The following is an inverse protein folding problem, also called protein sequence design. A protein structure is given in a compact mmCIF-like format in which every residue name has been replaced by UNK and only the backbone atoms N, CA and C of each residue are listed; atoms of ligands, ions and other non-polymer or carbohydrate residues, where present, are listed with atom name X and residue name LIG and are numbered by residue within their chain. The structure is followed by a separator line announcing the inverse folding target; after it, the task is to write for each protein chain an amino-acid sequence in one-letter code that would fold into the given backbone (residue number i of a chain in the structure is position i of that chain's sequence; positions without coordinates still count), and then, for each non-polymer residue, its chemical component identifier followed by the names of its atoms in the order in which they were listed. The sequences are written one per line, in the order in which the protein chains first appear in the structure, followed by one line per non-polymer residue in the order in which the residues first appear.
data_IF_080996354869
#
_entry.id   IF_080996354869
#
_cell.length_a   1.000
_cell.length_b   1.000
_cell.length_c   1.000
_cell.angle_alpha   90.00
_cell.angle_beta   90.00
_cell.angle_gamma   90.00
#
_symmetry.space_group_name_H-M   'P 1'
#
loop_
_entity.id
_entity.type
_entity.pdbx_description
1 polymer ?
#
# COMPACT_ATOMS: atom_id res chain seq x y z
N UNK A 1 18.04 -83.50 14.36
CA UNK A 1 17.63 -83.53 15.89
C UNK A 1 16.16 -82.94 16.19
N UNK A 2 15.57 -83.50 16.90
CA UNK A 2 14.20 -83.87 17.19
C UNK A 2 14.07 -83.19 18.44
N UNK A 3 12.70 -82.74 18.56
CA UNK A 3 11.79 -82.22 19.63
C UNK A 3 12.26 -80.79 20.19
N UNK A 4 10.85 -79.82 20.34
CA UNK A 4 10.11 -80.11 20.98
C UNK A 4 9.17 -79.04 20.61
N UNK A 5 7.64 -79.49 20.04
CA UNK A 5 6.46 -78.21 20.13
C UNK A 5 6.34 -78.10 22.19
N UNK A 6 5.75 -76.69 22.31
CA UNK A 6 5.26 -76.24 23.38
C UNK A 6 3.90 -75.64 22.55
N UNK A 7 2.33 -76.11 23.62
CA UNK A 7 1.08 -75.60 22.93
C UNK A 7 1.32 -74.91 24.55
N UNK A 8 1.05 -73.26 24.61
CA UNK A 8 -0.02 -73.30 25.15
C UNK A 8 -0.76 -72.01 24.36
N UNK A 9 -1.94 -72.29 24.77
CA UNK A 9 -3.54 -71.99 25.46
C UNK A 9 -3.60 -70.16 24.89
N UNK A 10 -5.19 -70.86 24.84
CA UNK A 10 -5.87 -69.58 24.23
C UNK A 10 -6.06 -68.30 25.44
N UNK A 11 -5.95 -67.51 25.70
CA UNK A 11 -6.43 -66.06 25.83
C UNK A 11 -6.41 -64.86 24.45
N UNK A 12 -7.27 -64.48 24.35
CA UNK A 12 -7.55 -63.57 23.29
C UNK A 12 -7.51 -61.73 24.56
N UNK A 13 -7.70 -61.95 25.43
CA UNK A 13 -7.99 -61.37 26.56
C UNK A 13 -6.68 -59.90 26.64
N UNK A 14 -5.97 -60.33 26.41
CA UNK A 14 -4.69 -59.60 27.00
C UNK A 14 -3.47 -58.51 26.11
N UNK A 15 -3.90 -58.56 24.39
CA UNK A 15 -3.36 -58.10 23.49
C UNK A 15 -3.85 -56.49 23.32
N UNK A 16 -4.63 -55.88 24.22
CA UNK A 16 -5.25 -54.70 24.03
C UNK A 16 -5.01 -53.75 25.14
N UNK A 17 -4.49 -54.14 25.92
CA UNK A 17 -3.73 -53.33 27.38
C UNK A 17 -2.24 -53.02 26.59
N UNK A 18 -1.80 -53.49 26.06
CA UNK A 18 -0.29 -53.32 25.57
C UNK A 18 -0.29 -52.22 24.64
N UNK A 19 -1.07 -51.80 23.99
CA UNK A 19 -0.96 -50.47 22.88
C UNK A 19 -1.56 -49.41 23.14
N UNK A 20 -2.02 -49.51 24.45
CA UNK A 20 -2.37 -47.58 25.24
C UNK A 20 -1.08 -46.99 26.11
N UNK A 21 -0.20 -47.96 26.08
CA UNK A 21 0.70 -47.68 27.69
C UNK A 21 2.45 -46.56 26.83
N UNK A 22 1.88 -46.67 24.93
CA UNK A 22 3.51 -46.50 24.98
C UNK A 22 3.17 -45.72 23.54
N UNK A 23 2.12 -44.48 23.83
CA UNK A 23 1.77 -42.88 22.86
C UNK A 23 2.37 -42.10 24.15
N UNK A 24 3.73 -41.46 23.24
CA UNK A 24 4.96 -40.63 23.55
C UNK A 24 4.12 -39.58 24.64
N UNK A 25 4.90 -39.11 25.84
CA UNK A 25 4.04 -38.32 26.95
C UNK A 25 5.00 -36.46 25.87
N UNK A 26 5.86 -36.90 25.19
CA UNK A 26 6.61 -36.00 24.11
C UNK A 26 5.26 -35.25 22.98
N UNK A 27 4.80 -36.04 22.40
CA UNK A 27 3.89 -36.00 21.44
C UNK A 27 3.02 -34.87 21.61
N UNK A 28 2.33 -35.22 22.61
CA UNK A 28 1.03 -34.57 23.19
C UNK A 28 1.44 -33.21 23.74
N UNK A 29 2.79 -33.03 24.31
CA UNK A 29 3.31 -31.70 24.67
C UNK A 29 3.31 -30.36 23.84
N UNK A 30 3.94 -31.09 22.65
CA UNK A 30 4.17 -30.69 21.15
C UNK A 30 3.01 -30.25 20.16
N UNK A 31 1.96 -31.08 20.51
CA UNK A 31 0.41 -30.46 19.86
C UNK A 31 0.00 -29.30 20.72
N UNK A 32 -0.25 -29.28 22.03
CA UNK A 32 -0.76 -28.36 22.97
C UNK A 32 0.13 -27.21 23.00
N UNK A 33 1.39 -27.42 22.67
CA UNK A 33 2.03 -26.22 22.44
C UNK A 33 2.00 -25.19 21.11
N UNK A 34 1.58 -25.79 19.80
CA UNK A 34 1.40 -25.84 18.77
C UNK A 34 0.32 -24.41 19.51
N UNK A 35 -1.00 -25.32 19.83
CA UNK A 35 -2.38 -25.14 20.13
C UNK A 35 -2.42 -23.64 20.72
N UNK A 36 -1.36 -23.61 21.36
CA UNK A 36 -1.11 -22.67 22.46
C UNK A 36 -0.81 -21.19 21.98
N UNK A 37 0.43 -21.38 21.33
CA UNK A 37 1.36 -20.55 20.57
C UNK A 37 0.00 -19.51 19.73
N UNK A 38 -0.67 -20.52 18.85
CA UNK A 38 -1.91 -20.39 17.75
C UNK A 38 -2.73 -19.03 17.91
N UNK A 39 -2.66 -19.93 19.68
CA UNK A 39 -4.15 -18.79 19.86
C UNK A 39 -3.97 -17.77 20.77
N UNK A 40 -3.00 -17.98 21.44
CA UNK A 40 -1.95 -16.50 22.39
C UNK A 40 -1.89 -15.06 20.60
N UNK A 41 -1.00 -15.85 19.45
CA UNK A 41 -1.06 -15.25 18.31
C UNK A 41 -2.47 -14.47 17.30
N UNK A 42 -3.52 -15.40 17.86
CA UNK A 42 -4.56 -14.95 17.22
C UNK A 42 -5.14 -14.03 17.48
N UNK A 43 -5.30 -13.69 19.17
CA UNK A 43 -5.69 -12.49 19.86
C UNK A 43 -4.45 -10.96 19.86
N UNK A 44 -3.88 -11.26 19.98
CA UNK A 44 -2.51 -10.27 19.42
C UNK A 44 -2.98 -9.61 17.81
N UNK A 45 -3.54 -10.56 17.11
CA UNK A 45 -3.99 -10.20 15.55
C UNK A 45 -5.38 -9.31 15.93
N UNK A 46 -5.90 -9.90 16.36
CA UNK A 46 -7.48 -8.74 17.02
C UNK A 46 -7.60 -7.63 17.46
N UNK A 47 -6.23 -6.85 18.16
CA UNK A 47 -6.03 -5.98 18.94
C UNK A 47 -5.16 -4.63 18.38
N UNK A 48 -4.79 -5.47 17.24
CA UNK A 48 -4.19 -4.15 16.41
C UNK A 48 -4.69 -3.39 15.28
N UNK A 49 -6.29 -4.09 14.89
CA UNK A 49 -7.31 -3.54 14.18
C UNK A 49 -8.54 -2.82 14.28
N UNK A 50 -8.12 -2.43 15.71
CA UNK A 50 -9.26 -1.51 16.06
C UNK A 50 -8.84 0.28 15.95
N UNK A 51 -8.36 0.19 14.49
CA UNK A 51 -8.16 1.55 13.77
C UNK A 51 -9.71 1.93 13.58
N UNK A 52 -10.44 2.52 14.12
CA UNK A 52 -11.76 2.34 13.75
C UNK A 52 -11.67 3.46 12.90
N UNK A 53 -12.24 3.60 11.20
CA UNK A 53 -12.99 4.37 10.59
C UNK A 53 -14.29 4.74 10.73
N UNK A 54 -13.88 5.97 11.42
CA UNK A 54 -15.68 6.82 11.74
C UNK A 54 -16.09 6.90 10.12
N UNK A 55 -16.88 6.54 9.64
CA UNK A 55 -17.55 6.74 8.07
C UNK A 55 -18.24 8.18 8.70
N UNK A 56 -17.50 8.99 8.20
CA UNK A 56 -18.89 10.39 7.44
C UNK A 56 -19.73 9.99 6.39
N UNK A 57 -20.71 9.85 6.70
CA UNK A 57 -22.09 10.38 6.03
C UNK A 57 -22.05 11.31 4.85
N UNK A 58 -22.24 11.48 3.60
CA UNK A 58 -22.30 12.28 3.00
C UNK A 58 -23.85 12.46 2.22
N UNK A 59 -24.29 13.27 2.94
CA UNK A 59 -25.65 13.84 3.02
C UNK A 59 -25.65 15.30 2.64
N UNK A 60 -24.88 15.78 1.73
CA UNK A 60 -24.48 16.74 1.25
C UNK A 60 -23.29 16.94 0.33
N UNK A 61 -23.92 16.59 -1.41
CA UNK A 61 -23.02 16.67 -2.19
C UNK A 61 -23.86 17.60 -2.75
N UNK A 62 -22.95 19.45 -2.41
CA UNK A 62 -22.96 20.21 -3.83
C UNK A 62 -22.11 20.31 -4.59
N UNK A 63 -22.44 20.70 -5.83
CA UNK A 63 -21.25 20.10 -6.99
C UNK A 63 -20.09 21.09 -6.66
N UNK A 64 -19.11 20.53 -6.47
CA UNK A 64 -17.61 21.31 -6.55
C UNK A 64 -16.92 20.97 -7.43
N UNK A 65 -16.74 21.75 -8.62
CA UNK A 65 -15.83 21.31 -9.76
C UNK A 65 -14.31 20.98 -9.07
N UNK A 66 -13.87 20.13 -9.60
CA UNK A 66 -12.18 19.61 -9.39
C UNK A 66 -11.32 20.90 -9.41
N UNK A 67 -11.25 21.19 -8.30
CA UNK A 67 -10.21 22.14 -8.03
C UNK A 67 -8.84 21.47 -7.74
N UNK A 68 -7.92 22.02 -8.97
CA UNK A 68 -6.44 21.81 -9.02
C UNK A 68 -6.15 21.52 -7.52
N UNK A 69 -5.64 20.37 -6.89
CA UNK A 69 -5.07 19.99 -5.79
C UNK A 69 -3.55 20.67 -5.95
N UNK A 70 -3.72 22.06 -5.12
CA UNK A 70 -2.56 22.94 -5.22
C UNK A 70 -2.26 22.53 -3.82
N UNK A 71 -0.91 21.54 -3.99
CA UNK A 71 -0.24 21.17 -2.96
C UNK A 71 0.23 22.04 -1.77
N UNK A 72 0.22 21.85 -0.35
CA UNK A 72 0.92 22.56 0.72
C UNK A 72 2.30 22.19 0.37
N UNK A 73 2.81 23.31 0.24
CA UNK A 73 4.37 23.74 0.47
C UNK A 73 4.46 22.92 1.65
N UNK A 74 5.04 21.98 1.59
CA UNK A 74 5.69 20.90 2.53
C UNK A 74 7.19 21.53 2.86
N UNK A 75 6.27 22.23 3.96
CA UNK A 75 7.81 23.57 5.07
C UNK A 75 8.55 23.08 5.75
N UNK A 76 9.29 21.97 4.68
CA UNK A 76 10.69 20.94 5.14
C UNK A 76 11.65 22.61 6.04
N UNK A 77 11.53 23.09 7.18
CA UNK A 77 11.86 24.16 7.82
C UNK A 77 13.72 23.70 7.66
N UNK A 78 14.04 25.10 6.62
CA UNK A 78 15.97 25.06 6.05
C UNK A 78 17.06 25.44 7.19
N UNK A 79 15.83 26.04 8.31
CA UNK A 79 16.84 26.28 9.28
C UNK A 79 17.59 25.27 10.65
N UNK A 80 17.58 24.40 10.19
CA UNK A 80 18.51 23.64 11.24
C UNK A 80 19.80 23.23 10.38
N UNK A 81 19.77 22.93 9.33
CA UNK A 81 20.77 22.71 8.39
C UNK A 81 21.71 23.70 7.48
N UNK A 82 21.12 25.12 7.83
CA UNK A 82 21.95 26.11 7.41
C UNK A 82 23.21 26.55 8.35
N UNK A 83 23.24 26.30 9.71
CA UNK A 83 24.06 26.49 10.84
C UNK A 83 25.75 26.49 10.15
N UNK A 84 25.74 25.32 9.67
CA UNK A 84 27.34 25.16 8.61
C UNK A 84 27.69 25.60 7.34
N UNK A 85 26.91 25.81 6.64
CA UNK A 85 26.66 26.14 5.28
C UNK A 85 26.65 27.28 5.27
N UNK A 86 26.18 28.18 5.88
CA UNK A 86 25.86 29.98 6.33
C UNK A 86 27.13 30.49 6.75
N UNK A 87 27.82 29.91 8.04
CA UNK A 87 29.04 29.99 8.16
C UNK A 87 30.26 29.93 7.25
N UNK A 88 30.26 28.64 5.87
CA UNK A 88 30.91 28.97 5.58
C UNK A 88 30.88 29.90 3.90
N UNK A 89 29.42 29.89 3.61
CA UNK A 89 29.65 30.54 2.98
C UNK A 89 29.20 32.50 2.55
N UNK A 90 29.29 32.65 4.03
CA UNK A 90 30.27 34.49 4.39
C UNK A 90 31.62 34.40 4.49
N UNK A 91 32.39 33.35 4.26
CA UNK A 91 33.74 33.37 4.25
C UNK A 91 34.07 33.65 2.78
N UNK A 92 35.38 34.42 2.67
CA UNK A 92 35.69 35.14 1.35
C UNK A 92 36.05 33.76 -0.12
N UNK A 93 36.69 33.84 -0.98
CA UNK A 93 36.03 32.44 -1.82
C UNK A 93 37.36 31.75 -1.80
N UNK A 94 38.23 32.22 -0.97
CA UNK A 94 39.32 30.88 -0.63
C UNK A 94 39.22 29.91 0.25
N UNK A 95 38.18 30.02 1.40
CA UNK A 95 37.42 29.44 2.07
C UNK A 95 36.36 28.63 1.72
N UNK A 96 35.75 28.98 0.78
CA UNK A 96 34.18 28.60 -0.04
C UNK A 96 34.50 27.40 -0.42
N UNK A 97 36.30 27.73 -1.44
CA UNK A 97 36.58 26.82 -2.43
C UNK A 97 37.22 25.71 -1.62
N UNK A 98 37.95 25.62 -0.43
CA UNK A 98 38.46 25.19 0.29
C UNK A 98 37.78 24.12 1.05
N UNK A 99 36.36 24.68 1.95
CA UNK A 99 35.48 24.03 2.25
C UNK A 99 34.81 23.05 1.00
N UNK A 100 34.48 23.55 0.07
CA UNK A 100 33.86 22.84 -0.99
C UNK A 100 34.74 21.36 -1.56
N UNK A 101 35.57 21.78 -1.40
CA UNK A 101 36.39 20.22 -1.92
C UNK A 101 36.48 19.60 -0.59
N UNK A 102 37.10 19.88 0.53
CA UNK A 102 36.43 19.16 2.01
C UNK A 102 34.89 18.65 1.89
N UNK A 103 34.10 19.17 1.88
CA UNK A 103 32.93 18.42 1.25
C UNK A 103 32.53 17.25 0.32
N UNK A 104 33.11 17.63 -0.62
CA UNK A 104 32.97 15.93 -1.69
C UNK A 104 34.32 14.91 -1.07
N UNK A 105 35.44 15.10 -0.76
CA UNK A 105 36.05 13.82 -0.34
C UNK A 105 35.60 13.79 1.06
N UNK A 106 34.45 14.09 1.93
CA UNK A 106 34.24 13.69 3.43
C UNK A 106 33.01 12.65 3.09
N UNK A 107 32.61 12.58 1.43
CA UNK A 107 32.06 11.26 1.60
C UNK A 107 32.52 10.11 1.94
N UNK A 108 33.71 9.67 1.98
CA UNK A 108 34.57 8.53 2.52
C UNK A 108 34.38 8.88 3.81
N UNK A 109 33.95 7.42 4.83
CA UNK A 109 33.47 7.89 6.10
C UNK A 109 34.84 7.83 7.12
N UNK A 110 35.84 7.79 6.35
CA UNK A 110 37.13 8.19 7.08
C UNK A 110 38.14 8.95 6.03
N UNK A 111 38.21 9.89 6.25
CA UNK A 111 39.08 10.66 5.26
C UNK A 111 40.93 10.61 5.56
N UNK A 112 40.96 9.96 4.87
CA UNK A 112 42.37 9.55 5.19
C UNK A 112 43.44 10.57 5.25
N UNK A 113 44.00 10.47 6.44
CA UNK A 113 44.94 10.90 7.16
C UNK A 113 45.89 11.96 6.56
N UNK A 114 46.18 11.95 4.85
CA UNK A 114 46.92 12.61 4.33
C UNK A 114 45.74 13.87 3.65
N UNK A 115 44.87 13.29 3.31
CA UNK A 115 43.90 14.42 2.66
C UNK A 115 43.31 15.49 3.86
N UNK A 116 43.27 15.29 5.59
CA UNK A 116 43.34 15.57 6.16
C UNK A 116 44.62 17.30 6.92
N UNK A 117 45.40 16.17 6.37
CA UNK A 117 46.46 17.89 6.00
C UNK A 117 46.42 18.51 5.55
N UNK A 118 46.55 18.13 3.70
CA UNK A 118 46.41 18.47 2.60
C UNK A 118 45.34 19.71 2.92
N UNK A 119 43.96 19.28 3.45
CA UNK A 119 42.96 20.45 3.65
C UNK A 119 42.64 21.12 4.72
N UNK A 120 43.60 21.15 5.97
CA UNK A 120 44.11 22.05 7.00
C UNK A 120 44.86 22.45 6.33
N UNK A 121 45.94 23.01 5.90
CA UNK A 121 46.87 23.38 5.06
C UNK A 121 46.09 24.62 4.27
N UNK A 122 45.59 23.88 3.40
CA UNK A 122 44.27 25.07 2.29
C UNK A 122 43.42 25.91 2.77
N UNK A 123 43.21 25.26 4.49
CA UNK A 123 42.38 26.31 5.15
C UNK A 123 43.16 27.30 5.75
N UNK A 124 44.33 26.87 6.42
CA UNK A 124 45.40 27.75 6.94
C UNK A 124 45.94 29.09 5.61
N UNK A 125 46.41 28.20 4.57
CA UNK A 125 46.35 29.27 3.73
C UNK A 125 45.23 30.69 3.37
N UNK A 126 44.21 30.15 3.04
CA UNK A 126 43.56 31.05 3.37
C UNK A 126 43.19 31.78 4.52
N UNK A 127 43.45 31.65 6.05
CA UNK A 127 43.64 32.50 7.12
C UNK A 127 44.58 33.22 6.57
N UNK A 128 46.08 32.87 6.22
CA UNK A 128 46.64 33.84 6.60
C UNK A 128 47.24 34.49 5.24
N UNK A 129 46.48 34.37 4.44
CA UNK A 129 45.77 35.41 2.93
C UNK A 129 45.03 36.50 3.54
N UNK A 130 43.86 36.09 4.30
CA UNK A 130 43.02 37.25 4.49
C UNK A 130 43.40 38.14 5.61
N UNK A 131 45.18 37.60 6.36
CA UNK A 131 45.03 38.20 7.36
C UNK A 131 45.87 39.66 6.83
N UNK A 132 46.61 39.37 5.84
CA UNK A 132 47.44 40.47 5.37
C UNK A 132 48.68 40.27 5.60
N UNK A 133 49.25 39.88 7.20
CA UNK A 133 50.43 40.29 8.02
C UNK A 133 51.75 39.38 7.53
N UNK A 134 51.23 38.29 7.08
CA UNK A 134 52.39 37.14 7.22
C UNK A 134 52.06 36.60 5.55
N UNK A 135 53.68 36.58 4.83
CA UNK A 135 53.93 36.32 3.41
C UNK A 135 53.62 34.49 3.60
N UNK A 136 53.08 33.81 2.76
CA UNK A 136 52.86 32.09 2.79
C UNK A 136 54.27 31.65 2.42
N UNK A 137 54.27 30.89 3.12
CA UNK A 137 55.83 30.01 3.04
C UNK A 137 55.78 29.58 1.35
N UNK A 138 57.02 29.37 -0.05
CA UNK A 138 56.93 28.86 -0.86
C UNK A 138 56.66 27.52 -0.98
N UNK A 139 56.98 26.90 -0.20
CA UNK A 139 57.19 25.10 0.25
C UNK A 139 55.64 25.03 0.25
N UNK A 140 54.52 25.76 0.70
CA UNK A 140 53.11 25.80 1.01
C UNK A 140 52.68 26.23 -0.25
N UNK A 141 53.23 26.92 -1.40
CA UNK A 141 52.38 27.49 -3.17
C UNK A 141 51.71 26.36 -3.89
N UNK A 142 52.00 25.35 -3.68
CA UNK A 142 51.21 24.35 -4.48
C UNK A 142 49.20 23.62 -3.94
N UNK A 143 49.37 24.37 -2.84
CA UNK A 143 48.31 24.21 -1.87
C UNK A 143 47.32 25.53 -1.67
N UNK A 144 47.87 26.44 -2.72
CA UNK A 144 46.82 27.79 -3.17
C UNK A 144 45.98 27.48 -4.09
N UNK A 145 46.63 26.49 -5.36
CA UNK A 145 46.05 26.68 -6.53
C UNK A 145 45.29 25.39 -6.43
N UNK A 146 44.25 25.40 -7.47
CA UNK A 146 43.67 24.10 -7.44
C UNK A 146 43.73 22.60 -7.39
N UNK A 147 44.85 22.27 -7.19
CA UNK A 147 45.77 21.21 -7.44
C UNK A 147 46.16 20.74 -5.94
N UNK A 148 45.75 21.57 -5.36
CA UNK A 148 46.49 21.20 -3.47
C UNK A 148 46.61 19.83 -3.04
N UNK A 149 45.31 19.31 -3.45
CA UNK A 149 44.75 18.20 -2.68
C UNK A 149 44.82 16.66 -3.64
N UNK A 150 45.84 17.08 -4.38
CA UNK A 150 46.41 16.21 -5.39
C UNK A 150 46.90 15.20 -4.40
N UNK A 151 46.96 13.69 -4.63
CA UNK A 151 47.19 12.74 -3.43
C UNK A 151 48.56 12.20 -3.82
N UNK A 152 49.61 12.91 -4.84
CA UNK A 152 51.01 13.18 -4.82
C UNK A 152 51.32 14.24 -4.13
N UNK A 153 51.00 15.64 -4.18
CA UNK A 153 51.54 16.39 -3.29
C UNK A 153 52.62 16.13 -1.91
N UNK A 154 53.34 16.13 -1.77
CA UNK A 154 54.71 16.26 -0.51
C UNK A 154 53.84 17.65 0.24
N UNK A 155 53.07 17.08 1.23
CA UNK A 155 52.24 18.10 2.42
C UNK A 155 53.45 18.32 3.46
N UNK A 156 54.38 17.06 3.78
CA UNK A 156 55.36 17.46 5.16
C UNK A 156 56.44 18.69 4.92
N UNK A 157 56.76 18.78 4.07
CA UNK A 157 57.28 19.93 3.75
C UNK A 157 56.83 21.27 3.74
N UNK A 158 55.26 21.71 3.42
CA UNK A 158 54.58 22.27 3.65
C UNK A 158 54.29 22.41 5.51
N UNK A 159 54.28 21.73 5.76
CA UNK A 159 53.61 21.57 7.37
C UNK A 159 54.99 22.47 8.07
N UNK A 160 56.12 21.60 7.46
CA UNK A 160 57.87 22.02 8.35
C UNK A 160 57.79 23.52 8.03
N UNK A 161 57.22 23.72 7.06
CA UNK A 161 57.59 25.46 7.00
C UNK A 161 56.92 25.95 7.65
N UNK A 162 54.99 25.88 8.17
CA UNK A 162 53.92 26.41 9.12
C UNK A 162 54.67 26.15 10.00
N UNK A 163 55.15 25.16 10.49
CA UNK A 163 55.61 25.02 12.37
C UNK A 163 56.76 26.30 12.70
N UNK A 164 57.40 26.77 11.58
CA UNK A 164 58.40 27.91 12.22
C UNK A 164 57.63 29.51 12.39
N UNK A 165 56.21 29.46 12.47
CA UNK A 165 55.49 30.42 12.95
C UNK A 165 54.49 29.69 13.98
N UNK A 166 54.96 30.38 15.05
CA UNK A 166 53.61 29.54 15.82
C UNK A 166 52.09 30.57 15.50
N UNK A 167 51.87 31.55 15.00
CA UNK A 167 50.34 31.83 15.03
C UNK A 167 50.31 30.87 13.52
N UNK A 168 51.15 30.54 12.11
CA UNK A 168 50.72 29.72 11.36
C UNK A 168 50.29 28.41 11.88
N UNK A 169 51.22 27.88 12.88
CA UNK A 169 50.78 26.81 13.72
C UNK A 169 49.80 26.66 14.22
N UNK A 170 49.32 27.26 15.02
CA UNK A 170 47.90 27.97 15.56
C UNK A 170 46.89 27.37 14.81
N UNK A 171 46.81 28.25 13.71
CA UNK A 171 45.86 27.97 12.89
C UNK A 171 45.89 26.84 12.17
N UNK A 172 46.78 25.60 11.31
CA UNK A 172 47.02 24.72 10.79
C UNK A 172 46.70 23.63 11.80
N UNK A 173 47.21 23.65 13.08
CA UNK A 173 46.43 22.56 13.80
C UNK A 173 45.32 22.96 14.67
N UNK A 174 44.49 23.73 14.81
CA UNK A 174 43.25 24.03 14.96
C UNK A 174 42.39 23.63 13.63
N UNK A 175 42.50 23.22 12.64
CA UNK A 175 42.25 23.60 10.99
C UNK A 175 41.89 21.79 11.36
N UNK A 176 43.22 21.06 11.21
CA UNK A 176 43.23 19.96 11.57
C UNK A 176 42.34 19.01 12.42
N UNK A 177 42.44 19.86 13.62
CA UNK A 177 41.41 19.07 14.45
C UNK A 177 39.61 19.25 14.25
N UNK A 178 39.11 20.33 13.52
CA UNK A 178 38.50 20.68 13.00
C UNK A 178 37.80 20.02 11.94
N UNK A 179 38.79 19.76 10.74
CA UNK A 179 38.11 19.17 9.65
C UNK A 179 37.56 17.88 9.57
N UNK A 180 37.84 16.62 10.58
CA UNK A 180 37.04 15.86 11.02
C UNK A 180 35.62 15.84 11.41
N UNK A 181 35.12 17.01 12.80
CA UNK A 181 33.99 17.11 12.78
C UNK A 181 33.50 18.11 11.87
N UNK A 182 33.88 18.80 10.29
CA UNK A 182 33.63 19.34 10.04
C UNK A 182 32.82 18.50 8.67
N UNK A 183 33.55 17.44 8.65
CA UNK A 183 33.37 15.87 7.83
C UNK A 183 32.16 15.19 8.29
N UNK A 184 32.32 14.98 9.36
CA UNK A 184 30.70 14.19 9.76
C UNK A 184 29.39 15.35 10.12
N UNK A 185 29.81 16.69 10.15
CA UNK A 185 28.66 17.75 9.68
C UNK A 185 27.99 17.71 7.86
N UNK A 186 29.00 17.67 7.77
CA UNK A 186 28.71 17.23 5.83
C UNK A 186 27.99 16.40 5.60
N UNK A 187 28.78 14.61 5.88
CA UNK A 187 27.85 13.71 5.83
C UNK A 187 26.45 13.47 6.09
N UNK A 188 26.66 14.23 7.01
CA UNK A 188 25.24 14.27 8.06
C UNK A 188 24.13 14.80 7.32
N UNK A 189 24.32 16.07 6.82
CA UNK A 189 23.78 16.60 5.66
C UNK A 189 23.64 16.20 4.42
N UNK A 190 24.81 15.65 3.73
CA UNK A 190 24.35 14.86 2.77
C UNK A 190 23.45 13.62 2.66
N UNK A 191 23.95 12.52 4.03
CA UNK A 191 22.63 11.92 4.05
C UNK A 191 21.07 12.23 4.13
N UNK A 192 20.79 13.32 4.99
CA UNK A 192 19.26 13.94 4.85
C UNK A 192 18.85 14.44 3.80
N UNK A 193 20.03 15.09 2.50
CA UNK A 193 19.51 15.01 1.30
C UNK A 193 19.03 14.29 0.63
N UNK A 194 19.87 13.07 0.47
CA UNK A 194 19.68 12.05 0.09
C UNK A 194 18.05 11.35 0.26
N UNK A 195 18.10 11.60 1.71
CA UNK A 195 17.00 10.89 2.45
C UNK A 195 15.48 11.53 1.83
N UNK A 196 15.66 12.83 1.85
CA UNK A 196 14.85 13.91 1.61
C UNK A 196 14.45 13.54 -0.27
N UNK A 197 15.58 13.23 -0.92
CA UNK A 197 15.21 13.38 -2.73
C UNK A 197 14.68 11.82 -2.62
N UNK A 198 14.70 10.78 -1.64
CA UNK A 198 14.32 8.97 -1.91
C UNK A 198 13.13 9.43 -1.03
N UNK A 199 12.80 9.88 -0.44
CA UNK A 199 11.32 10.24 0.03
C UNK A 199 10.19 11.07 -0.84
N UNK A 200 10.90 12.06 -1.70
CA UNK A 200 10.23 12.92 -2.64
C UNK A 200 9.88 12.10 -3.93
N UNK A 201 11.17 11.61 -4.08
CA UNK A 201 10.39 10.01 -5.47
C UNK A 201 9.35 9.47 -4.83
N UNK A 202 9.43 8.33 -4.20
CA UNK A 202 8.98 7.63 -3.35
C UNK A 202 7.55 7.91 -3.25
N UNK A 203 7.15 9.27 -2.75
CA UNK A 203 5.77 10.25 -2.63
C UNK A 203 5.30 10.51 -4.30
N UNK A 204 6.06 10.92 -5.29
CA UNK A 204 5.39 10.80 -6.22
C UNK A 204 4.90 9.58 -7.09
N UNK A 205 5.78 8.77 -6.65
CA UNK A 205 5.54 7.45 -7.66
C UNK A 205 3.74 7.03 -6.80
N UNK A 206 4.19 6.96 -5.08
CA UNK A 206 3.02 6.78 -4.44
C UNK A 206 1.72 7.54 -4.86
N UNK A 207 2.00 8.81 -5.74
CA UNK A 207 0.44 9.66 -5.99
C UNK A 207 0.46 9.37 -7.44
N UNK A 208 0.93 8.31 -7.87
CA UNK A 208 0.18 8.06 -9.58
C UNK A 208 0.00 6.93 -9.51
N UNK A 209 0.62 5.61 -8.50
CA UNK A 209 -0.68 4.84 -8.28
C UNK A 209 -1.72 4.78 -7.20
N UNK A 210 -1.94 6.18 -6.60
CA UNK A 210 -3.04 6.71 -6.13
C UNK A 210 -4.34 6.92 -6.98
N UNK A 211 -3.38 7.70 -7.85
CA UNK A 211 -4.27 8.18 -9.15
C UNK A 211 -5.19 7.62 -9.98
N UNK A 212 -4.01 6.45 -10.39
CA UNK A 212 -4.63 5.12 -11.57
C UNK A 212 -5.21 4.40 -10.43
N UNK A 213 -5.57 4.35 -8.87
CA UNK A 213 -6.18 2.98 -8.73
C UNK A 213 -7.79 3.98 -8.95
N UNK A 214 -7.32 5.39 -8.19
CA UNK A 214 -8.95 6.17 -8.08
C UNK A 214 -9.99 5.96 -10.04
N UNK A 215 -8.51 6.45 -10.96
CA UNK A 215 -9.34 5.40 -12.20
C UNK A 215 -9.74 4.75 -12.32
N UNK A 216 -9.23 3.64 -12.07
CA UNK A 216 -9.77 2.00 -11.81
C UNK A 216 -11.44 2.16 -11.22
N UNK A 217 -11.33 2.47 -9.96
CA UNK A 217 -12.42 2.72 -9.05
C UNK A 217 -13.70 2.88 -9.85
N UNK A 218 -13.20 4.50 -10.44
CA UNK A 218 -14.27 5.16 -11.03
C UNK A 218 -14.75 4.67 -12.84
N UNK A 219 -14.29 3.72 -13.24
CA UNK A 219 -14.32 2.96 -14.79
C UNK A 219 -15.38 1.89 -14.03
N UNK A 220 -15.03 1.36 -12.57
CA UNK A 220 -15.95 0.44 -12.00
C UNK A 220 -17.03 0.42 -11.64
N UNK A 221 -16.93 1.82 -10.91
CA UNK A 221 -18.38 2.58 -10.67
C UNK A 221 -19.10 2.96 -11.67
N UNK A 222 -18.90 3.34 -12.92
CA UNK A 222 -19.41 3.42 -14.17
C UNK A 222 -20.24 2.09 -14.69
N UNK A 223 -19.36 1.01 -14.71
CA UNK A 223 -20.23 -0.41 -15.17
C UNK A 223 -20.68 -0.64 -13.63
N UNK A 224 -20.81 -0.33 -12.65
CA UNK A 224 -22.35 -0.99 -11.76
C UNK A 224 -23.00 -0.25 -12.23
N UNK A 225 -23.46 1.28 -12.49
CA UNK A 225 -24.09 1.99 -12.79
C UNK A 225 -24.87 1.77 -13.82
N UNK A 226 -24.28 1.19 -14.81
CA UNK A 226 -24.69 0.45 -16.31
C UNK A 226 -25.56 -0.39 -16.02
N UNK A 227 -24.60 -1.40 -15.36
CA UNK A 227 -25.67 -2.92 -14.49
C UNK A 227 -26.68 -3.01 -14.02
N UNK A 228 -26.46 -1.48 -12.91
CA UNK A 228 -28.06 -1.34 -12.13
C UNK A 228 -28.96 -0.90 -13.36
N UNK A 229 -28.53 0.09 -14.07
CA UNK A 229 -29.62 0.71 -15.32
C UNK A 229 -30.55 -0.39 -16.03
N UNK A 230 -29.73 -0.97 -16.54
CA UNK A 230 -30.09 -2.95 -17.15
C UNK A 230 -31.27 -3.73 -16.39
N UNK A 231 -30.36 -3.90 -15.63
CA UNK A 231 -31.47 -4.31 -14.37
C UNK A 231 -32.72 -3.95 -14.07
N UNK A 232 -32.97 -2.45 -13.71
CA UNK A 232 -33.89 -1.81 -13.45
C UNK A 232 -34.99 -1.85 -15.18
N UNK A 233 -34.30 -2.10 -16.23
CA UNK A 233 -35.09 -1.90 -17.62
C UNK A 233 -35.59 -3.64 -17.90
N UNK A 234 -34.62 -4.63 -17.21
CA UNK A 234 -35.09 -5.84 -17.50
C UNK A 234 -36.31 -6.06 -16.00
N UNK A 235 -36.01 -5.63 -15.34
CA UNK A 235 -37.26 -5.74 -13.99
C UNK A 235 -38.74 -5.51 -14.71
N UNK A 236 -38.84 -3.97 -15.45
CA UNK A 236 -39.36 -2.95 -16.23
C UNK A 236 -39.99 -4.50 -17.39
N UNK A 237 -39.63 -5.03 -18.00
CA UNK A 237 -39.73 -5.42 -19.00
C UNK A 237 -39.98 -7.19 -18.66
N UNK A 238 -40.12 -7.55 -17.66
CA UNK A 238 -40.64 -8.97 -16.80
C UNK A 238 -41.82 -8.34 -15.99
N UNK A 239 -41.99 -7.08 -15.53
CA UNK A 239 -43.46 -6.51 -14.92
C UNK A 239 -44.45 -6.76 -16.22
N UNK A 240 -44.03 -6.36 -17.11
CA UNK A 240 -45.25 -5.76 -18.75
C UNK A 240 -45.52 -7.37 -19.38
N UNK A 241 -44.08 -7.81 -19.47
CA UNK A 241 -44.71 -9.23 -19.45
C UNK A 241 -46.09 -9.88 -18.59
N UNK A 242 -45.60 -9.59 -17.27
CA UNK A 242 -46.57 -10.34 -16.15
C UNK A 242 -47.89 -9.66 -16.40
N UNK A 243 -47.86 -8.41 -17.10
CA UNK A 243 -49.18 -7.64 -17.10
C UNK A 243 -50.08 -8.40 -18.29
N UNK A 244 -49.37 -8.42 -19.77
CA UNK A 244 -49.69 -9.34 -20.56
C UNK A 244 -50.24 -10.48 -20.00
N UNK A 245 -49.58 -11.25 -19.64
CA UNK A 245 -50.01 -12.73 -19.06
C UNK A 245 -51.47 -12.65 -18.32
N UNK A 246 -51.65 -11.71 -17.69
CA UNK A 246 -52.79 -11.38 -16.58
C UNK A 246 -53.99 -11.34 -17.51
N UNK A 247 -53.74 -10.13 -18.44
CA UNK A 247 -54.63 -9.84 -19.59
C UNK A 247 -54.55 -11.15 -20.36
N UNK A 248 -53.95 -12.09 -20.83
CA UNK A 248 -54.22 -13.14 -21.66
C UNK A 248 -55.44 -14.19 -20.32
N UNK A 249 -54.97 -14.28 -19.63
CA UNK A 249 -55.56 -15.35 -18.45
C UNK A 249 -56.99 -14.44 -18.41
N UNK A 250 -57.56 -13.50 -18.11
CA UNK A 250 -58.71 -12.68 -17.99
C UNK A 250 -59.37 -13.08 -19.57
N UNK A 251 -58.98 -12.92 -20.37
CA UNK A 251 -59.53 -13.19 -22.00
C UNK A 251 -59.78 -14.93 -21.70
N UNK A 252 -59.04 -15.64 -21.34
CA UNK A 252 -58.99 -17.18 -21.82
C UNK A 252 -60.43 -17.09 -20.46
N UNK A 253 -60.32 -16.79 -19.08
CA UNK A 253 -61.28 -17.04 -18.58
C UNK A 253 -63.05 -16.42 -18.87
N UNK A 254 -63.13 -15.42 -19.67
CA UNK A 254 -64.26 -14.69 -20.62
C UNK A 254 -64.62 -15.47 -21.22
N UNK A 255 -63.42 -16.38 -22.27
CA UNK A 255 -64.10 -16.92 -24.03
C UNK A 255 -64.66 -18.23 -23.11
N UNK A 256 -63.77 -18.75 -21.83
CA UNK A 256 -64.38 -19.88 -21.53
C UNK A 256 -66.08 -20.08 -20.97
N UNK A 257 -65.80 -19.05 -20.52
CA UNK A 257 -67.36 -18.48 -19.59
C UNK A 257 -68.32 -18.83 -20.55
N UNK A 258 -68.04 -17.55 -22.23
CA UNK A 258 -68.92 -17.62 -23.20
C UNK A 258 -69.48 -19.14 -23.47
N UNK A 259 -68.09 -19.71 -24.23
CA UNK A 259 -68.19 -20.69 -24.33
C UNK A 259 -69.32 -21.70 -23.99
N UNK A 260 -69.40 -21.76 -22.48
CA UNK A 260 -70.16 -22.29 -21.59
C UNK A 260 -71.75 -22.22 -21.29
N UNK A 261 -71.41 -20.62 -21.78
CA UNK A 261 -73.13 -20.00 -21.17
C UNK A 261 -73.97 -20.54 -23.06
N UNK A 262 -73.02 -20.35 -24.25
CA UNK A 262 -73.49 -21.07 -25.24
C UNK A 262 -73.86 -22.27 -25.72
N UNK A 263 -73.14 -23.19 -24.67
CA UNK A 263 -73.28 -24.41 -24.96
C UNK A 263 -74.77 -24.76 -23.65
N UNK A 264 -74.79 -24.65 -23.00
CA UNK A 264 -76.23 -24.12 -21.86
C UNK A 264 -77.08 -24.37 -22.28
N UNK A 265 -77.40 -22.41 -23.14
CA UNK A 265 -78.35 -22.12 -24.23
C UNK A 265 -78.91 -23.19 -25.33
N UNK A 266 -77.74 -24.23 -25.86
CA UNK A 266 -77.96 -24.67 -27.28
C UNK A 266 -78.67 -26.17 -26.27
N UNK A 267 -78.07 -26.12 -24.62
CA UNK A 267 -78.35 -27.44 -24.34
C UNK A 267 -80.32 -27.47 -23.58
N UNK A 268 -80.12 -26.23 -23.24
CA UNK A 268 -81.90 -25.89 -22.95
C UNK A 268 -82.75 -25.85 -24.01
N UNK A 269 -82.26 -25.30 -25.33
CA UNK A 269 -83.16 -24.91 -26.05
C UNK A 269 -83.32 -26.13 -26.82
N UNK A 270 -82.47 -27.60 -26.65
CA UNK A 270 -82.57 -28.55 -27.54
C UNK A 270 -83.80 -29.50 -26.69
N UNK A 271 -83.80 -29.30 -25.19
CA UNK A 271 -84.20 -30.21 -23.68
C UNK A 271 -85.99 -29.25 -24.28
N UNK A 272 -86.12 -28.30 -24.06
CA UNK A 272 -87.37 -27.52 -24.50
C UNK A 272 -88.09 -28.12 -26.16
N UNK A 273 -87.30 -28.08 -26.84
CA UNK A 273 -87.74 -28.78 -28.17
C UNK A 273 -87.80 -30.23 -28.40
N UNK A 274 -87.22 -30.77 -27.23
CA UNK A 274 -87.57 -32.61 -27.07
C UNK A 274 -89.30 -32.26 -26.46
N UNK A 275 -88.97 -31.78 -25.17
CA UNK A 275 -90.82 -31.58 -24.67
C UNK A 275 -91.58 -31.33 -25.43
N UNK A 276 -91.47 -30.51 -26.05
CA UNK A 276 -92.64 -29.85 -27.21
C UNK A 276 -92.95 -31.09 -28.00
N UNK A 277 -92.01 -32.33 -28.80
CA UNK A 277 -91.94 -33.45 -29.32
C UNK A 277 -92.92 -34.24 -28.95
N UNK A 278 -92.47 -34.49 -27.24
CA UNK A 278 -93.27 -35.11 -26.26
C UNK A 278 -94.54 -34.92 -25.92
N UNK A 279 -94.74 -33.91 -25.67
CA UNK A 279 -95.99 -33.07 -26.03
C UNK A 279 -97.07 -33.38 -26.83
N UNK A 280 -96.32 -33.20 -28.54
CA UNK A 280 -97.08 -33.69 -29.90
C UNK A 280 -97.46 -34.92 -29.61
N UNK A 281 -96.38 -35.56 -29.64
CA UNK A 281 -96.53 -37.48 -29.85
C UNK A 281 -97.86 -37.51 -28.46
N UNK A 282 -97.45 -37.42 -27.60
CA UNK A 282 -98.42 -38.00 -26.26
C UNK A 282 -99.70 -37.48 -27.05
N UNK A 283 -99.76 -36.37 -27.56
CA UNK A 283 -101.16 -35.53 -27.73
C UNK A 283 -101.72 -36.72 -29.22
N UNK A 284 -101.11 -36.70 -30.07
CA UNK A 284 -101.45 -38.17 -31.44
C UNK A 284 -102.06 -38.88 -30.96
N UNK A 285 -101.46 -39.70 -29.53
CA UNK A 285 -101.13 -41.03 -29.17
C UNK A 285 -102.75 -41.02 -28.50
N UNK A 286 -103.07 -40.16 -27.87
CA UNK A 286 -104.10 -39.83 -26.86
C UNK A 286 -105.54 -39.85 -28.01
N UNK A 287 -105.20 -38.77 -29.15
CA UNK A 287 -106.53 -38.38 -30.03
C UNK A 287 -106.53 -39.92 -31.14
N UNK A 288 -105.58 -40.92 -31.35
CA UNK A 288 -105.79 -42.08 -31.53
C UNK A 288 -106.68 -43.18 -30.88
N UNK A 289 -106.91 -42.93 -29.26
CA UNK A 289 -107.62 -43.92 -28.78
C UNK A 289 -108.80 -43.49 -28.09
N UNK A 290 -109.43 -42.24 -28.30
CA UNK A 290 -110.76 -41.42 -28.08
C UNK A 290 -111.27 -41.96 -29.08
#
# INVERSE_FOLDING_TARGET
MRIKAKEASSDPGHVIELLFSSIDKSFTFSIMWRIKVFTILSVISVHTLAFSWRRHDPSGAEHTEPQDLVYPDIGLDKDAIGSVDSSYKRKPDCFRRAAARIRVRCAEIDMDAGQRVKAAISMTLCELRTAEFHSIPLECEVFLEEGGLSERAPHGICVEALSRSTQSWASYSGYLREIPQLCFAYQRSNEKDLALEIYRNATIEKIAYIRHLMQRAEKEDEAHTLWQSLLLDLQGSINSLQAFTGLVDKIYVDISARVLHELQQVMRTQMEAFDTQLQETCFYVLSLHG
#
